data_IF_842662968222
#
_entry.id   IF_842662968222
#
_cell.length_a   1.000
_cell.length_b   1.000
_cell.length_c   1.000
_cell.angle_alpha   90.00
_cell.angle_beta   90.00
_cell.angle_gamma   90.00
#
_symmetry.space_group_name_H-M   'P 1'
#
loop_
_entity.id
_entity.type
_entity.pdbx_description
1 polymer ?
#
# COMPACT_ATOMS: atom_id res chain seq x y z
N UNK A 1 -65.19 40.62 -3.03
CA UNK A 1 -64.03 40.34 -2.11
C UNK A 1 -63.18 38.99 -2.80
N UNK A 2 -62.83 38.98 -3.68
CA UNK A 2 -61.82 37.97 -4.19
C UNK A 2 -60.99 37.67 -3.21
N UNK A 3 -61.45 36.14 -3.03
CA UNK A 3 -60.16 35.26 -1.67
C UNK A 3 -58.48 35.07 -3.33
N UNK A 4 -57.85 35.51 -3.18
CA UNK A 4 -56.43 35.71 -3.43
C UNK A 4 -56.10 33.88 -2.92
N UNK A 5 -56.25 32.65 -4.01
CA UNK A 5 -55.66 31.73 -3.83
C UNK A 5 -53.89 32.36 -3.93
N UNK A 6 -54.00 31.71 -2.63
CA UNK A 6 -52.02 31.75 -2.48
C UNK A 6 -51.90 30.43 -2.49
N UNK A 7 -51.17 30.32 -4.19
CA UNK A 7 -50.40 29.47 -4.71
C UNK A 7 -49.35 28.80 -3.81
N UNK A 8 -49.34 27.90 -3.12
CA UNK A 8 -48.41 26.93 -2.46
C UNK A 8 -47.66 26.31 -3.18
N UNK A 9 -46.46 26.42 -3.68
CA UNK A 9 -45.72 26.53 -4.78
C UNK A 9 -45.79 24.75 -4.68
N UNK A 10 -46.53 23.73 -4.98
CA UNK A 10 -46.29 22.34 -4.47
C UNK A 10 -45.40 22.01 -4.91
N UNK A 11 -44.37 21.25 -4.31
CA UNK A 11 -43.29 20.87 -4.01
C UNK A 11 -42.94 19.84 -5.53
N UNK A 12 -43.91 19.29 -6.10
CA UNK A 12 -43.63 18.66 -8.06
C UNK A 12 -44.53 18.70 -8.31
N UNK A 13 -45.51 17.70 -9.52
CA UNK A 13 -46.69 18.03 -9.96
C UNK A 13 -46.78 16.30 -10.89
N UNK A 14 -47.92 16.02 -10.98
CA UNK A 14 -47.89 14.49 -11.82
C UNK A 14 -48.77 14.91 -12.96
N UNK A 15 -48.27 14.30 -14.16
CA UNK A 15 -49.63 14.16 -15.39
C UNK A 15 -49.53 12.81 -15.54
N UNK A 16 -50.56 12.74 -16.43
CA UNK A 16 -51.05 11.68 -17.21
C UNK A 16 -50.25 11.40 -18.57
N UNK A 17 -49.94 10.71 -19.25
CA UNK A 17 -49.36 10.24 -20.14
C UNK A 17 -50.61 9.94 -21.43
N UNK A 18 -50.05 9.91 -22.69
CA UNK A 18 -51.18 9.50 -23.61
C UNK A 18 -50.99 7.84 -23.09
N UNK A 19 -49.77 7.16 -22.51
CA UNK A 19 -49.91 5.50 -22.62
C UNK A 19 -51.05 5.19 -21.19
N UNK A 20 -51.99 6.36 -20.85
CA UNK A 20 -52.59 5.87 -19.25
C UNK A 20 -51.72 5.80 -18.03
N UNK A 21 -50.35 5.62 -18.34
CA UNK A 21 -49.24 6.17 -16.94
C UNK A 21 -49.20 7.81 -16.46
N UNK A 22 -49.01 7.73 -15.50
CA UNK A 22 -48.89 9.36 -14.79
C UNK A 22 -47.23 9.34 -14.45
N UNK A 23 -47.00 10.58 -14.93
CA UNK A 23 -45.15 10.90 -14.64
C UNK A 23 -45.50 11.87 -14.00
N UNK A 24 -44.59 11.55 -12.63
CA UNK A 24 -44.17 12.52 -11.64
C UNK A 24 -43.09 13.29 -11.74
N UNK A 25 -42.99 14.67 -11.42
CA UNK A 25 -41.88 15.67 -11.67
C UNK A 25 -41.83 16.73 -10.36
N UNK A 26 -40.52 16.41 -9.84
CA UNK A 26 -39.87 17.68 -9.06
C UNK A 26 -39.10 18.41 -9.40
N UNK A 27 -38.21 19.39 -8.60
CA UNK A 27 -36.92 20.00 -8.93
C UNK A 27 -36.05 19.25 -8.69
N UNK A 28 -34.91 19.20 -9.27
CA UNK A 28 -33.50 18.67 -8.72
C UNK A 28 -33.05 19.75 -7.95
N UNK A 29 -31.70 19.08 -6.79
CA UNK A 29 -30.71 20.04 -6.38
C UNK A 29 -30.87 21.63 -6.46
N UNK A 30 -30.65 21.65 -7.41
CA UNK A 30 -30.16 22.87 -8.56
C UNK A 30 -31.95 23.52 -8.63
N UNK A 31 -32.83 22.99 -8.36
CA UNK A 31 -34.36 23.63 -8.52
C UNK A 31 -34.78 23.56 -10.12
N UNK A 32 -33.95 22.79 -10.61
CA UNK A 32 -34.05 22.70 -12.19
C UNK A 32 -35.36 21.19 -12.17
N UNK A 33 -36.18 21.30 -13.00
CA UNK A 33 -37.54 20.53 -13.11
C UNK A 33 -36.80 19.41 -13.44
N UNK A 34 -37.04 18.05 -12.76
CA UNK A 34 -36.47 16.76 -13.77
C UNK A 34 -37.93 15.52 -13.82
N UNK A 35 -37.83 14.73 -14.23
CA UNK A 35 -38.48 13.81 -14.33
C UNK A 35 -38.40 12.26 -13.38
N UNK A 36 -39.52 11.61 -12.63
CA UNK A 36 -39.50 10.64 -11.94
C UNK A 36 -38.26 9.78 -12.91
N UNK A 37 -37.20 8.64 -12.21
CA UNK A 37 -36.91 7.49 -12.99
C UNK A 37 -38.10 6.38 -13.61
N UNK A 38 -39.05 6.31 -13.40
CA UNK A 38 -40.35 5.67 -13.93
C UNK A 38 -41.79 6.62 -13.78
N UNK A 39 -42.48 5.71 -14.44
CA UNK A 39 -43.95 6.33 -14.58
C UNK A 39 -44.47 5.53 -13.79
N UNK A 40 -45.78 5.59 -12.97
CA UNK A 40 -46.27 5.43 -12.27
C UNK A 40 -48.07 4.45 -12.89
N UNK A 41 -49.03 3.25 -12.32
CA UNK A 41 -49.97 3.10 -12.87
C UNK A 41 -51.00 4.42 -12.60
N UNK A 42 -50.81 5.01 -11.32
CA UNK A 42 -51.46 5.35 -10.54
C UNK A 42 -51.67 6.80 -10.31
N UNK A 43 -52.10 7.87 -10.42
CA UNK A 43 -51.81 9.48 -9.75
C UNK A 43 -51.51 8.98 -8.47
N UNK A 44 -52.06 8.33 -7.46
CA UNK A 44 -51.42 8.26 -6.19
C UNK A 44 -50.42 7.81 -6.08
N UNK A 45 -49.77 7.22 -6.69
CA UNK A 45 -48.40 6.39 -6.81
C UNK A 45 -47.14 7.26 -7.29
N UNK A 46 -47.93 8.50 -8.10
CA UNK A 46 -46.58 8.87 -8.74
C UNK A 46 -46.64 10.00 -7.18
N UNK A 47 -48.01 11.17 -6.73
CA UNK A 47 -47.96 11.88 -5.65
C UNK A 47 -47.06 10.77 -4.79
N UNK A 48 -47.16 10.03 -3.97
CA UNK A 48 -46.38 9.05 -2.98
C UNK A 48 -45.12 9.11 -2.99
N UNK A 49 -44.41 9.18 -4.90
CA UNK A 49 -43.13 9.27 -4.83
C UNK A 49 -42.58 10.73 -4.64
N UNK A 50 -43.66 11.76 -5.06
CA UNK A 50 -43.10 12.91 -4.85
C UNK A 50 -42.83 13.36 -3.41
N UNK A 51 -43.48 12.83 -2.51
CA UNK A 51 -43.73 12.72 -1.01
C UNK A 51 -42.82 11.97 -0.56
N UNK A 52 -42.16 10.80 -1.04
CA UNK A 52 -40.96 10.43 -0.86
C UNK A 52 -39.64 11.32 -0.81
N UNK A 53 -39.62 12.01 -1.98
CA UNK A 53 -38.47 12.66 -2.86
C UNK A 53 -38.20 13.97 -1.76
N UNK A 54 -39.52 14.49 -1.28
CA UNK A 54 -39.61 15.53 -0.68
C UNK A 54 -38.98 14.84 0.98
N UNK A 55 -39.24 14.25 1.77
CA UNK A 55 -39.38 14.10 2.56
C UNK A 55 -38.08 13.45 2.64
N UNK A 56 -37.05 12.18 1.96
CA UNK A 56 -35.51 11.96 1.56
C UNK A 56 -34.86 13.19 1.62
N UNK A 57 -35.07 14.32 0.86
CA UNK A 57 -34.28 15.50 0.94
C UNK A 57 -34.35 16.74 2.41
N UNK A 58 -35.27 16.43 3.02
CA UNK A 58 -35.84 17.44 4.57
C UNK A 58 -34.62 15.76 5.24
N UNK A 59 -34.86 14.96 5.09
CA UNK A 59 -33.59 14.07 5.55
C UNK A 59 -32.31 13.93 5.60
N UNK A 60 -32.29 14.71 4.41
CA UNK A 60 -30.21 14.78 3.60
C UNK A 60 -30.03 13.11 2.74
N UNK A 61 -31.02 12.84 3.19
CA UNK A 61 -30.92 11.23 2.14
C UNK A 61 -31.12 11.31 1.11
N UNK A 62 -31.74 12.33 0.46
CA UNK A 62 -32.25 12.39 -1.27
C UNK A 62 -30.85 12.05 -1.70
N UNK A 63 -31.19 11.27 -3.42
CA UNK A 63 -30.16 11.16 -4.42
C UNK A 63 -30.55 10.97 -5.75
N UNK A 64 -29.74 11.86 -6.58
CA UNK A 64 -30.20 11.99 -7.24
C UNK A 64 -30.49 11.09 -8.54
N UNK A 65 -31.09 10.21 -8.90
CA UNK A 65 -31.06 8.57 -9.74
C UNK A 65 -30.27 9.38 -11.14
N UNK A 66 -30.03 10.36 -11.43
CA UNK A 66 -29.50 10.84 -12.86
C UNK A 66 -27.38 10.47 -12.59
N UNK A 67 -27.34 10.84 -11.07
CA UNK A 67 -26.00 10.95 -10.57
C UNK A 67 -25.04 9.67 -10.69
N UNK A 68 -25.63 8.68 -10.51
CA UNK A 68 -25.46 7.16 -11.08
C UNK A 68 -25.10 6.81 -12.45
N UNK A 69 -25.47 7.61 -12.97
CA UNK A 69 -25.91 7.30 -14.42
C UNK A 69 -24.21 7.64 -15.57
N UNK A 70 -23.66 8.15 -14.65
CA UNK A 70 -22.11 8.59 -15.54
C UNK A 70 -21.50 7.08 -15.58
N UNK A 71 -21.10 6.96 -16.54
CA UNK A 71 -19.66 5.70 -16.84
C UNK A 71 -18.78 5.74 -15.74
N UNK A 72 -18.69 4.79 -15.73
CA UNK A 72 -17.26 4.38 -14.21
C UNK A 72 -15.93 4.38 -14.36
N UNK A 73 -15.57 4.23 -16.34
CA UNK A 73 -13.80 4.61 -16.59
C UNK A 73 -13.96 6.08 -16.17
N UNK A 74 -14.72 7.07 -16.80
CA UNK A 74 -14.60 9.06 -16.67
C UNK A 74 -14.63 8.92 -15.37
N UNK A 75 -15.38 8.27 -14.09
CA UNK A 75 -15.40 8.63 -13.16
C UNK A 75 -14.27 8.42 -12.19
N UNK A 76 -13.51 7.17 -12.41
CA UNK A 76 -12.62 5.98 -12.03
C UNK A 76 -11.37 7.25 -12.41
N UNK A 77 -10.99 7.21 -13.65
CA UNK A 77 -9.87 8.65 -14.37
C UNK A 77 -9.89 9.61 -13.33
N UNK A 78 -11.13 10.10 -13.06
CA UNK A 78 -11.35 11.70 -12.45
C UNK A 78 -10.51 11.49 -10.81
N UNK A 79 -10.82 10.42 -10.24
CA UNK A 79 -10.22 10.05 -8.88
C UNK A 79 -8.82 9.52 -9.26
N UNK A 80 -8.99 9.15 -9.49
CA UNK A 80 -7.34 8.71 -9.79
C UNK A 80 -6.39 10.14 -9.83
N UNK A 81 -7.04 11.10 -10.75
CA UNK A 81 -5.93 12.07 -11.14
C UNK A 81 -6.50 13.50 -10.12
N UNK A 82 -7.50 13.50 -8.97
CA UNK A 82 -7.46 13.61 -7.88
C UNK A 82 -6.99 13.48 -6.72
N UNK A 83 -5.91 12.37 -7.30
CA UNK A 83 -5.21 12.02 -6.11
C UNK A 83 -5.79 11.12 -5.13
N UNK A 84 -7.03 10.38 -5.46
CA UNK A 84 -7.81 9.51 -4.65
C UNK A 84 -8.44 10.31 -3.54
N UNK A 85 -8.50 8.96 -2.38
CA UNK A 85 -9.19 9.23 -1.17
C UNK A 85 -8.62 10.10 -0.57
N UNK A 86 -7.04 10.24 -0.95
CA UNK A 86 -6.53 11.44 0.09
C UNK A 86 -6.03 12.82 -0.54
N UNK A 87 -6.51 12.75 -1.69
CA UNK A 87 -6.30 14.05 -2.92
C UNK A 87 -4.42 14.15 -3.01
N UNK A 88 -3.98 12.87 -2.78
CA UNK A 88 -2.63 12.63 -3.45
C UNK A 88 -2.24 11.31 -3.46
N UNK A 89 -1.57 11.02 -4.50
CA UNK A 89 -1.22 9.90 -4.81
C UNK A 89 0.14 9.70 -4.91
N UNK A 90 1.38 8.63 -4.35
CA UNK A 90 2.45 8.65 -4.84
C UNK A 90 2.71 8.39 -6.59
N UNK A 91 3.77 8.73 -7.23
CA UNK A 91 3.64 8.48 -8.55
C UNK A 91 3.69 7.03 -8.83
N UNK A 92 4.20 5.98 -8.27
CA UNK A 92 4.39 4.56 -9.22
C UNK A 92 2.93 4.11 -8.46
N UNK A 93 2.17 4.40 -6.71
CA UNK A 93 0.58 4.53 -7.16
C UNK A 93 -0.21 4.70 -8.26
N UNK A 94 -0.14 5.88 -8.59
CA UNK A 94 -0.58 6.35 -9.44
C UNK A 94 -0.74 5.37 -11.11
N UNK A 95 0.83 5.57 -11.54
CA UNK A 95 0.61 4.67 -12.83
C UNK A 95 0.08 3.28 -12.35
N UNK A 96 0.13 2.67 -10.90
CA UNK A 96 -0.22 1.30 -10.92
C UNK A 96 -1.43 1.56 -11.42
N UNK A 97 -2.58 2.47 -10.69
CA UNK A 97 -4.22 2.77 -11.03
C UNK A 97 -4.17 2.87 -12.21
N UNK A 98 -3.42 3.50 -12.75
CA UNK A 98 -3.91 4.02 -14.59
C UNK A 98 -3.91 2.64 -15.42
N UNK A 99 -2.51 2.19 -15.01
CA UNK A 99 -2.53 0.27 -15.93
C UNK A 99 -4.02 -0.38 -15.42
N UNK A 100 -4.12 -0.32 -13.87
CA UNK A 100 -5.34 -1.46 -13.51
C UNK A 100 -6.44 -0.76 -14.53
N UNK A 101 -6.81 0.46 -14.71
CA UNK A 101 -8.28 1.45 -15.38
C UNK A 101 -8.07 0.80 -16.71
N UNK A 102 -6.24 0.70 -17.54
CA UNK A 102 -6.28 0.99 -18.43
C UNK A 102 -6.84 -1.14 -18.85
N UNK A 103 -6.35 -1.84 -18.21
CA UNK A 103 -5.89 -2.96 -18.42
C UNK A 103 -7.62 -3.73 -17.61
N UNK A 104 -7.11 -4.40 -16.48
CA UNK A 104 -7.99 -5.43 -15.94
C UNK A 104 -9.18 -4.90 -15.59
N UNK A 105 -9.93 -3.71 -15.65
CA UNK A 105 -10.93 -2.82 -15.21
C UNK A 105 -11.26 -2.21 -16.62
N UNK A 106 -10.31 -2.11 -17.65
CA UNK A 106 -11.01 -1.93 -18.61
C UNK A 106 -13.17 -2.03 -19.33
N UNK A 107 -13.48 -3.55 -18.92
CA UNK A 107 -14.16 -4.22 -19.46
C UNK A 107 -15.53 -3.24 -18.61
N UNK A 108 -15.52 -2.70 -17.89
CA UNK A 108 -16.38 -2.12 -16.74
C UNK A 108 -16.58 -0.57 -17.12
N UNK A 109 -15.59 -0.04 -18.16
CA UNK A 109 -15.72 1.78 -18.32
C UNK A 109 -17.07 2.19 -18.80
N UNK A 110 -17.60 1.56 -19.57
CA UNK A 110 -18.94 2.09 -20.51
C UNK A 110 -20.32 1.79 -19.35
N UNK A 111 -20.16 0.91 -17.73
CA UNK A 111 -21.08 0.74 -17.73
C UNK A 111 -20.84 2.26 -16.42
N UNK A 112 -22.65 2.05 -16.93
CA UNK A 112 -22.89 3.22 -15.76
C UNK A 112 -22.23 2.66 -14.03
N UNK A 113 -22.48 3.44 -13.31
CA UNK A 113 -22.03 3.42 -11.98
C UNK A 113 -23.30 2.97 -11.37
N UNK A 114 -24.58 2.96 -11.64
CA UNK A 114 -25.42 2.22 -11.09
C UNK A 114 -25.84 1.23 -11.79
N UNK A 115 -25.61 0.45 -12.84
CA UNK A 115 -25.95 -0.40 -13.57
C UNK A 115 -24.62 -1.45 -12.96
N UNK A 116 -23.85 -1.02 -12.54
CA UNK A 116 -22.63 -1.91 -11.88
C UNK A 116 -23.48 -3.36 -10.83
N UNK A 117 -23.52 -4.46 -11.08
CA UNK A 117 -24.19 -4.85 -9.90
C UNK A 117 -23.09 -6.15 -9.37
N UNK A 118 -23.75 -6.36 -8.30
CA UNK A 118 -22.75 -7.81 -7.58
C UNK A 118 -22.20 -9.15 -8.49
N UNK A 119 -23.38 -9.21 -9.28
CA UNK A 119 -23.30 -10.03 -10.46
C UNK A 119 -22.43 -9.37 -11.60
N UNK A 120 -22.59 -8.42 -12.11
CA UNK A 120 -21.72 -8.10 -13.08
C UNK A 120 -20.03 -8.18 -12.28
N UNK A 121 -19.83 -7.93 -11.11
CA UNK A 121 -18.66 -7.46 -10.44
C UNK A 121 -18.23 -9.17 -10.30
N UNK A 122 -18.80 -10.04 -10.15
CA UNK A 122 -18.52 -11.73 -10.01
C UNK A 122 -17.82 -11.97 -11.36
N UNK A 123 -18.53 -11.66 -12.14
CA UNK A 123 -18.50 -11.92 -13.82
C UNK A 123 -17.07 -11.41 -14.08
N UNK A 124 -16.98 -10.35 -14.04
CA UNK A 124 -16.00 -9.63 -14.41
C UNK A 124 -14.42 -10.28 -13.58
N UNK A 125 -14.88 -10.40 -12.37
CA UNK A 125 -13.76 -11.07 -11.46
C UNK A 125 -13.45 -12.22 -12.28
N UNK A 126 -13.93 -13.50 -12.58
CA UNK A 126 -13.70 -14.90 -13.27
C UNK A 126 -13.24 -14.61 -14.26
N UNK A 127 -13.96 -13.44 -15.43
CA UNK A 127 -13.06 -13.24 -17.11
C UNK A 127 -11.96 -12.73 -16.74
N UNK A 128 -11.38 -11.73 -15.82
CA UNK A 128 -10.33 -11.14 -15.12
C UNK A 128 -9.25 -12.29 -14.87
N UNK A 129 -9.31 -13.17 -14.08
CA UNK A 129 -8.51 -13.98 -13.45
C UNK A 129 -8.32 -15.14 -14.66
N UNK A 130 -9.34 -15.52 -15.13
CA UNK A 130 -8.90 -16.47 -16.43
C UNK A 130 -7.79 -15.36 -17.44
N UNK A 131 -8.13 -14.30 -17.86
CA UNK A 131 -7.10 -13.19 -18.59
C UNK A 131 -5.63 -13.41 -18.21
N UNK A 132 -5.90 -13.07 -16.94
CA UNK A 132 -4.32 -12.34 -16.50
C UNK A 132 -3.82 -14.18 -16.06
N UNK A 133 -3.76 -15.19 -15.67
CA UNK A 133 -3.88 -16.50 -15.71
C UNK A 133 -3.21 -16.72 -17.44
N UNK A 134 -3.90 -16.88 -18.29
CA UNK A 134 -3.25 -16.63 -19.52
C UNK A 134 -1.91 -16.03 -19.95
N UNK A 135 -2.08 -14.75 -19.33
CA UNK A 135 -1.00 -13.72 -19.98
C UNK A 135 0.11 -13.66 -19.41
N UNK A 136 0.13 -14.69 -17.79
CA UNK A 136 1.42 -15.38 -17.15
C UNK A 136 2.05 -16.88 -17.60
N UNK A 137 1.16 -17.48 -18.32
CA UNK A 137 0.91 -18.68 -18.09
C UNK A 137 2.36 -19.52 -18.53
N UNK A 138 3.71 -18.34 -19.31
CA UNK A 138 4.81 -18.97 -19.56
C UNK A 138 5.74 -18.62 -19.02
N UNK A 139 5.43 -17.82 -17.23
CA UNK A 139 6.02 -17.51 -16.53
C UNK A 139 6.25 -17.83 -15.28
N UNK A 140 7.03 -18.84 -15.02
CA UNK A 140 7.14 -19.48 -13.82
C UNK A 140 6.84 -19.28 -12.63
N UNK A 141 6.10 -19.48 -11.50
CA UNK A 141 5.93 -19.00 -10.40
C UNK A 141 4.90 -17.94 -10.46
N UNK A 142 4.11 -17.39 -12.00
CA UNK A 142 3.12 -16.40 -11.80
C UNK A 142 2.06 -16.85 -11.98
N UNK A 143 1.07 -16.35 -11.22
CA UNK A 143 -0.42 -17.24 -10.76
C UNK A 143 -1.45 -15.69 -11.95
N UNK A 144 -1.02 -14.61 -11.60
CA UNK A 144 -1.53 -13.26 -11.97
C UNK A 144 -2.94 -12.58 -10.87
N UNK A 145 -2.50 -13.75 -9.77
CA UNK A 145 -3.60 -13.73 -8.84
C UNK A 145 -3.42 -12.06 -8.02
N UNK A 146 -1.93 -11.64 -7.65
CA UNK A 146 -1.63 -10.59 -7.13
C UNK A 146 -2.39 -9.27 -8.25
N UNK A 147 -2.11 -9.77 -9.52
CA UNK A 147 -2.81 -8.68 -10.24
C UNK A 147 -4.08 -8.43 -10.01
N UNK A 148 -4.68 -9.61 -9.98
CA UNK A 148 -6.41 -9.40 -10.18
C UNK A 148 -6.98 -8.99 -8.70
N UNK A 149 -6.12 -8.97 -7.71
CA UNK A 149 -6.43 -8.82 -6.08
C UNK A 149 -6.24 -7.04 -6.12
N UNK A 150 -5.19 -6.11 -6.49
CA UNK A 150 -5.08 -5.33 -6.93
C UNK A 150 -6.35 -4.47 -7.57
N UNK A 151 -6.51 -5.29 -8.71
CA UNK A 151 -7.80 -4.80 -9.62
C UNK A 151 -9.12 -4.25 -8.70
N UNK A 152 -8.83 -5.94 -8.12
CA UNK A 152 -10.55 -5.59 -7.25
C UNK A 152 -10.37 -4.56 -5.75
N UNK A 153 -9.43 -4.47 -5.62
CA UNK A 153 -9.23 -3.81 -4.45
C UNK A 153 -9.20 -2.26 -4.60
N UNK A 154 -8.89 -1.66 -5.92
CA UNK A 154 -9.02 -0.38 -6.72
C UNK A 154 -10.61 -0.46 -7.24
N UNK A 155 -10.87 -1.17 -8.10
CA UNK A 155 -12.46 -0.92 -8.26
C UNK A 155 -13.36 -1.12 -6.84
N UNK A 156 -13.22 -1.70 -5.52
CA UNK A 156 -14.23 -1.74 -4.44
C UNK A 156 -13.66 -0.16 -3.84
N UNK A 157 -12.24 0.42 -3.75
CA UNK A 157 -12.23 1.87 -3.28
C UNK A 157 -12.74 2.84 -3.95
N UNK A 158 -12.35 2.40 -5.72
CA UNK A 158 -13.34 3.32 -6.23
C UNK A 158 -15.10 3.89 -5.73
N UNK A 159 -15.69 2.29 -6.21
CA UNK A 159 -17.00 2.27 -6.10
C UNK A 159 -17.31 3.09 -4.34
N UNK A 160 -16.77 2.64 -3.45
CA UNK A 160 -16.71 3.27 -2.51
C UNK A 160 -16.84 5.01 -2.32
N UNK A 161 -15.67 5.26 -3.06
CA UNK A 161 -15.98 6.88 -3.26
C UNK A 161 -17.13 7.31 -3.75
N UNK A 162 -17.43 6.35 -4.45
CA UNK A 162 -19.13 6.43 -5.81
C UNK A 162 -20.07 6.27 -4.24
N UNK A 163 -20.11 5.76 -3.98
CA UNK A 163 -21.16 5.78 -2.78
C UNK A 163 -20.93 7.07 -1.38
N UNK A 164 -19.72 7.49 -1.16
CA UNK A 164 -19.25 8.80 -0.35
C UNK A 164 -19.84 9.70 -1.27
N UNK A 165 -20.09 9.75 -2.79
CA UNK A 165 -20.43 10.84 -3.62
C UNK A 165 -21.92 10.52 -3.33
N UNK A 166 -22.72 9.70 -2.86
CA UNK A 166 -24.13 9.74 -3.37
C UNK A 166 -24.68 9.22 -4.61
N UNK A 167 -23.64 8.86 -5.03
CA UNK A 167 -23.79 8.03 -6.45
C UNK A 167 -24.51 6.68 -7.11
N UNK A 168 -24.13 6.12 -5.64
CA UNK A 168 -24.83 4.55 -5.66
C UNK A 168 -25.04 4.44 -4.50
N UNK A 169 -26.25 3.29 -4.09
CA UNK A 169 -26.55 3.13 -2.79
C UNK A 169 -25.76 2.46 -2.01
N UNK A 170 -25.36 1.45 -2.51
CA UNK A 170 -24.27 0.37 -2.03
C UNK A 170 -23.08 -0.08 -2.71
N UNK A 171 -21.88 -0.85 -2.36
CA UNK A 171 -20.93 -1.05 -3.08
C UNK A 171 -21.14 -2.28 -3.95
N UNK A 172 -21.25 -2.68 -5.01
CA UNK A 172 -21.49 -4.19 -5.32
C UNK A 172 -20.27 -5.09 -5.51
N UNK A 173 -18.93 -4.25 -4.86
CA UNK A 173 -17.62 -5.50 -4.43
C UNK A 173 -18.11 -6.18 -3.27
N UNK A 174 -18.97 -7.27 -3.44
CA UNK A 174 -19.04 -8.07 -1.77
C UNK A 174 -18.50 -9.54 -2.35
N UNK A 175 -17.61 -9.67 -3.24
CA UNK A 175 -16.45 -11.27 -2.83
C UNK A 175 -15.64 -11.00 -1.84
N UNK A 176 -15.89 -11.87 -1.09
CA UNK A 176 -14.76 -12.41 0.65
C UNK A 176 -13.52 -12.69 -0.18
N UNK A 177 -12.67 -12.80 0.99
CA UNK A 177 -11.50 -13.08 0.52
C UNK A 177 -10.81 -11.95 -0.45
N UNK A 178 -11.40 -11.74 -1.72
CA UNK A 178 -10.84 -11.17 -3.11
C UNK A 178 -9.59 -9.91 -2.91
N UNK A 179 -9.80 -9.32 -1.71
CA UNK A 179 -8.88 -7.87 -1.57
C UNK A 179 -7.99 -8.45 -0.97
N UNK A 180 -7.84 -9.83 -0.14
CA UNK A 180 -7.04 -10.04 0.77
C UNK A 180 -5.67 -10.71 0.28
N UNK A 181 -4.35 -10.46 0.98
CA UNK A 181 -3.37 -11.45 0.76
C UNK A 181 -3.30 -12.06 1.55
N UNK A 182 -3.53 -13.34 1.18
CA UNK A 182 -3.10 -14.76 1.97
C UNK A 182 -1.82 -15.05 1.23
N UNK A 183 -0.48 -14.90 1.40
CA UNK A 183 0.81 -14.90 1.45
C UNK A 183 1.08 -16.18 2.24
N UNK A 184 2.10 -17.22 1.95
CA UNK A 184 2.69 -18.40 2.80
C UNK A 184 3.14 -17.01 3.82
N UNK A 185 3.35 -17.97 5.06
CA UNK A 185 4.91 -16.96 5.62
C UNK A 185 6.31 -17.41 5.21
N UNK A 186 6.85 -16.35 5.15
CA UNK A 186 8.29 -16.79 4.50
C UNK A 186 9.34 -17.04 5.35
N UNK A 187 9.83 -17.93 5.16
CA UNK A 187 10.95 -18.84 5.64
C UNK A 187 11.89 -17.58 6.12
N UNK A 188 12.51 -17.87 7.31
CA UNK A 188 13.77 -16.73 7.59
C UNK A 188 14.73 -17.27 7.57
N UNK A 189 15.47 -15.42 7.16
CA UNK A 189 16.60 -15.65 5.98
C UNK A 189 17.80 -15.70 7.03
N UNK A 190 18.37 -17.04 7.57
CA UNK A 190 19.42 -16.88 8.65
C UNK A 190 20.74 -16.23 7.89
N UNK A 191 21.49 -16.04 9.43
CA UNK A 191 22.70 -15.77 8.77
C UNK A 191 23.38 -16.56 8.18
N UNK A 192 23.51 -17.98 7.85
CA UNK A 192 24.36 -18.55 7.32
C UNK A 192 23.73 -18.53 5.84
N UNK A 193 22.02 -18.90 5.87
CA UNK A 193 21.63 -18.46 4.13
C UNK A 193 22.21 -17.30 4.02
N UNK A 194 22.13 -16.35 4.59
CA UNK A 194 22.80 -15.14 3.68
C UNK A 194 24.21 -14.82 3.74
N UNK A 195 24.86 -15.74 4.38
CA UNK A 195 26.40 -15.63 3.88
C UNK A 195 26.78 -16.68 2.83
N UNK A 196 25.93 -17.90 2.75
CA UNK A 196 26.18 -18.87 1.47
C UNK A 196 25.56 -18.33 0.31
N UNK A 197 24.68 -17.41 0.35
CA UNK A 197 24.04 -16.83 -0.97
C UNK A 197 24.95 -15.58 -1.32
N UNK A 198 25.61 -14.71 -0.56
CA UNK A 198 26.23 -13.60 -0.18
C UNK A 198 27.77 -14.15 -1.10
N UNK A 199 28.30 -15.43 -0.74
CA UNK A 199 29.52 -16.08 -1.27
C UNK A 199 29.22 -16.87 -2.68
N UNK A 200 28.12 -16.69 -3.07
CA UNK A 200 27.32 -17.50 -4.29
C UNK A 200 27.41 -16.08 -5.27
N UNK A 201 27.53 -14.55 -4.64
CA UNK A 201 27.32 -13.82 -5.63
C UNK A 201 28.39 -12.92 -6.29
N UNK A 202 28.49 -12.06 -6.94
CA UNK A 202 29.89 -11.64 -7.50
C UNK A 202 29.83 -10.42 -6.39
N UNK A 203 31.65 -10.13 -6.13
CA UNK A 203 32.21 -9.63 -5.31
C UNK A 203 31.77 -8.32 -4.85
N UNK A 204 31.27 -7.13 -5.94
CA UNK A 204 30.93 -6.23 -6.22
C UNK A 204 29.31 -6.28 -5.70
N UNK A 205 28.76 -7.36 -5.32
CA UNK A 205 27.65 -7.20 -4.50
C UNK A 205 28.04 -7.14 -3.11
N UNK A 206 28.88 -7.63 -2.51
CA UNK A 206 28.52 -8.11 -1.04
C UNK A 206 28.68 -7.03 -0.19
N UNK A 207 29.39 -6.08 -0.74
CA UNK A 207 29.23 -4.41 0.04
C UNK A 207 27.94 -3.96 0.38
N UNK A 208 27.38 -3.24 -1.04
CA UNK A 208 25.64 -3.32 -1.27
C UNK A 208 24.61 -3.69 -0.50
N UNK A 209 25.18 -5.44 0.28
CA UNK A 209 24.01 -6.10 0.47
C UNK A 209 24.29 -5.99 2.15
N UNK A 210 25.74 -6.20 2.55
CA UNK A 210 25.82 -6.10 3.75
C UNK A 210 25.54 -4.52 4.31
N UNK A 211 25.32 -3.73 3.58
CA UNK A 211 25.09 -2.55 3.87
C UNK A 211 23.37 -2.51 4.29
N UNK A 212 22.77 -2.31 3.44
CA UNK A 212 21.58 -3.39 2.92
C UNK A 212 21.04 -3.80 3.91
N UNK A 213 21.39 -4.55 4.68
CA UNK A 213 21.57 -6.05 5.68
C UNK A 213 21.59 -5.22 7.11
N UNK A 214 22.59 -4.09 7.22
CA UNK A 214 23.00 -3.69 8.58
C UNK A 214 22.13 -2.70 8.63
N UNK A 215 21.73 -1.69 7.67
CA UNK A 215 21.40 -0.48 7.95
C UNK A 215 19.61 -0.73 7.80
N UNK A 216 19.03 -2.05 7.59
CA UNK A 216 17.86 -2.50 7.25
C UNK A 216 17.33 -1.37 5.92
N UNK A 217 18.06 -1.50 4.89
CA UNK A 217 17.57 -0.42 3.77
C UNK A 217 16.33 -1.30 2.79
N UNK A 218 15.49 -0.24 2.36
CA UNK A 218 14.96 -1.32 1.31
C UNK A 218 16.03 -1.02 0.27
N UNK A 219 15.34 -1.80 -1.22
CA UNK A 219 16.19 -1.36 -2.61
C UNK A 219 16.19 -0.21 -3.02
N UNK A 220 14.94 0.17 -3.43
CA UNK A 220 15.24 1.69 -3.83
C UNK A 220 16.12 2.80 -2.73
N UNK A 221 15.99 2.83 -1.34
CA UNK A 221 17.00 3.17 -0.78
C UNK A 221 18.38 3.28 -0.91
N UNK A 222 18.73 2.03 -0.69
CA UNK A 222 20.39 1.75 -1.23
C UNK A 222 20.36 1.58 -2.61
N UNK A 223 19.45 1.98 -3.75
CA UNK A 223 20.25 2.38 -4.81
C UNK A 223 20.28 4.31 -4.93
N UNK A 224 19.57 5.10 -3.95
CA UNK A 224 19.83 6.09 -3.94
C UNK A 224 20.90 6.91 -2.96
N UNK A 225 21.38 6.02 -2.27
CA UNK A 225 22.96 6.68 -0.96
C UNK A 225 23.72 7.10 -1.94
N UNK A 226 24.07 8.43 -1.43
CA UNK A 226 25.49 8.84 -2.38
C UNK A 226 26.52 8.78 -0.65
N UNK A 227 27.88 8.92 -1.42
CA UNK A 227 28.99 8.93 -0.82
C UNK A 227 28.65 9.94 1.01
N UNK A 228 28.30 10.84 0.66
CA UNK A 228 27.93 11.85 1.82
C UNK A 228 26.98 11.59 2.46
N UNK A 229 26.16 10.57 2.07
CA UNK A 229 25.26 9.98 3.41
C UNK A 229 26.19 8.84 4.72
N UNK A 230 27.17 8.45 4.32
CA UNK A 230 27.96 7.98 5.53
C UNK A 230 28.84 9.29 6.48
N UNK A 231 28.51 8.52 7.43
CA UNK A 231 29.46 9.53 8.68
C UNK A 231 29.33 8.88 9.96
N UNK A 232 30.95 8.78 10.58
CA UNK A 232 31.21 8.32 11.52
C UNK A 232 30.23 6.89 12.29
N UNK A 233 30.72 5.80 11.10
CA UNK A 233 30.14 4.76 11.19
C UNK A 233 28.57 4.54 10.90
N UNK A 234 27.57 5.82 10.45
CA UNK A 234 26.22 5.69 10.25
C UNK A 234 25.96 6.39 8.86
N UNK A 235 24.87 5.47 8.41
CA UNK A 235 23.98 5.89 7.58
C UNK A 235 22.56 6.47 7.66
N UNK A 236 23.07 8.06 6.82
CA UNK A 236 21.68 8.77 6.83
C UNK A 236 20.58 8.12 5.43
N UNK A 237 19.99 8.13 5.72
CA UNK A 237 18.17 7.74 4.71
C UNK A 237 17.10 8.55 4.61
N UNK A 238 17.27 9.32 3.74
CA UNK A 238 16.22 10.27 3.55
C UNK A 238 16.34 10.11 2.10
N UNK A 239 15.96 9.37 1.33
CA UNK A 239 15.80 9.03 -0.14
C UNK A 239 15.52 7.62 -0.47
N UNK A 240 15.06 7.80 -1.55
CA UNK A 240 14.70 6.49 -2.58
C UNK A 240 14.79 6.26 -4.10
N UNK A 241 15.24 5.78 -4.76
CA UNK A 241 14.81 5.17 -6.30
C UNK A 241 13.52 4.80 -6.46
N UNK A 242 12.91 5.09 -7.33
CA UNK A 242 11.56 4.44 -7.62
C UNK A 242 11.15 4.17 -8.73
N UNK A 243 10.95 3.35 -9.58
CA UNK A 243 10.98 3.27 -11.29
C UNK A 243 9.56 3.51 -11.54
N UNK A 244 8.66 4.34 -12.45
CA UNK A 244 7.49 4.92 -13.07
C UNK A 244 7.95 4.56 -14.51
N UNK A 245 7.24 3.70 -14.84
CA UNK A 245 7.04 3.49 -16.75
C UNK A 245 8.71 3.76 -16.97
N UNK A 246 9.56 2.70 -16.66
CA UNK A 246 10.58 2.50 -16.78
C UNK A 246 11.99 3.29 -16.79
N UNK A 247 11.10 4.81 -16.19
CA UNK A 247 11.87 6.06 -15.78
C UNK A 247 12.51 5.98 -13.68
N UNK A 248 13.84 5.86 -13.61
CA UNK A 248 14.11 6.10 -12.24
C UNK A 248 14.25 7.56 -11.58
N UNK A 249 13.48 7.85 -10.76
CA UNK A 249 12.75 8.76 -10.03
C UNK A 249 13.61 8.73 -8.50
N UNK A 250 14.22 9.69 -7.94
CA UNK A 250 14.25 10.54 -6.63
C UNK A 250 13.57 10.55 -6.22
N UNK A 251 12.86 10.03 -4.73
CA UNK A 251 11.96 10.59 -4.16
C UNK A 251 12.21 11.15 -2.02
N UNK A 252 11.63 11.48 -1.69
CA UNK A 252 11.71 11.03 -0.59
C UNK A 252 11.10 9.23 0.02
N UNK A 253 11.72 8.93 1.39
CA UNK A 253 11.57 7.58 1.88
C UNK A 253 10.16 7.69 1.67
N UNK A 254 9.22 6.01 1.35
CA UNK A 254 8.25 5.67 1.48
C UNK A 254 7.23 6.42 2.77
N UNK A 255 7.99 6.36 3.79
CA UNK A 255 7.51 7.63 4.98
C UNK A 255 7.75 8.94 5.11
N UNK A 256 8.78 9.73 3.96
CA UNK A 256 8.74 10.86 4.01
C UNK A 256 9.61 11.32 5.05
N UNK A 257 10.47 10.31 5.97
CA UNK A 257 11.26 10.80 6.89
C UNK A 257 12.33 10.87 6.42
N UNK A 258 13.17 11.13 7.29
CA UNK A 258 14.85 10.48 7.20
C UNK A 258 14.91 9.55 8.43
N UNK A 259 16.01 8.69 8.14
CA UNK A 259 16.49 8.41 9.42
C UNK A 259 18.05 8.21 9.41
N UNK A 260 19.05 7.83 10.43
CA UNK A 260 19.90 7.96 10.77
C UNK A 260 20.32 6.16 11.18
N UNK A 261 21.28 5.27 10.82
CA UNK A 261 21.29 4.10 11.08
C UNK A 261 22.65 3.50 11.57
N UNK A 262 23.32 3.49 12.49
CA UNK A 262 24.40 2.82 13.04
C UNK A 262 24.65 1.82 12.60
N UNK A 263 25.79 1.55 11.69
CA UNK A 263 25.98 -0.25 11.02
C UNK A 263 26.93 -0.73 12.01
N UNK A 264 26.73 -2.16 11.70
CA UNK A 264 27.79 -3.17 13.01
C UNK A 264 28.79 -2.44 12.59
N UNK A 265 29.84 -2.44 13.52
CA UNK A 265 31.33 -2.03 13.23
C UNK A 265 32.25 -3.09 12.49
N UNK A 266 31.93 -4.12 12.17
CA UNK A 266 32.69 -5.01 10.57
C UNK A 266 32.08 -3.82 9.56
N UNK A 267 30.46 -3.79 9.68
CA UNK A 267 30.17 -3.22 8.16
C UNK A 267 30.94 -1.74 7.70
N UNK A 268 30.87 -0.78 8.82
CA UNK A 268 30.99 0.45 8.79
C UNK A 268 32.75 0.05 8.24
N UNK A 269 33.73 -0.13 8.97
CA UNK A 269 34.75 -0.40 8.70
C UNK A 269 35.22 -0.89 6.52
N UNK A 270 34.16 -2.01 6.39
CA UNK A 270 34.23 -2.07 4.90
C UNK A 270 33.89 -0.78 4.41
N UNK A 271 32.62 0.03 4.57
CA UNK A 271 32.29 1.20 4.01
C UNK A 271 33.41 2.11 3.64
N UNK A 272 34.05 2.45 5.19
CA UNK A 272 34.84 3.50 5.05
C UNK A 272 36.28 2.84 4.29
N UNK A 273 36.34 1.70 4.15
CA UNK A 273 37.58 1.20 3.03
C UNK A 273 37.08 1.43 1.58
N UNK A 274 35.55 1.04 1.44
CA UNK A 274 35.18 1.25 0.09
C UNK A 274 35.51 2.50 -0.42
N UNK A 275 35.09 3.77 0.66
CA UNK A 275 34.80 5.07 0.38
C UNK A 275 36.25 5.96 0.54
N UNK A 276 37.11 4.99 0.99
CA UNK A 276 38.83 5.80 1.10
C UNK A 276 39.24 5.23 -0.60
N UNK A 277 39.02 3.81 -0.87
CA UNK A 277 39.91 3.52 -2.16
C UNK A 277 38.63 3.92 -3.70
N UNK A 278 37.78 4.29 -3.47
CA UNK A 278 37.54 5.04 -4.72
C UNK A 278 36.96 6.42 -4.42
N UNK A 279 37.30 7.10 -5.71
CA UNK A 279 36.95 9.05 -5.68
C UNK A 279 35.93 9.25 -6.28
N UNK A 280 35.02 10.20 -5.33
CA UNK A 280 33.72 10.72 -5.68
C UNK A 280 33.33 12.01 -4.81
N UNK A 281 32.42 12.64 -5.02
CA UNK A 281 31.90 13.78 -4.74
C UNK A 281 30.68 13.11 -3.45
N UNK A 282 30.64 14.14 -2.58
CA UNK A 282 29.52 13.81 -1.32
C UNK A 282 28.03 13.13 -2.47
N UNK A 283 27.73 14.23 -3.48
CA UNK A 283 26.63 13.35 -3.95
C UNK A 283 26.79 12.43 -5.25
N UNK A 284 27.97 12.07 -5.45
CA UNK A 284 28.27 10.63 -6.16
C UNK A 284 27.60 9.60 -5.59
N UNK A 285 27.09 8.68 -5.71
CA UNK A 285 26.35 6.78 -6.09
C UNK A 285 27.69 6.31 -4.32
N UNK A 286 27.09 5.99 -3.65
CA UNK A 286 27.79 5.62 -2.38
C UNK A 286 28.26 4.10 -3.30
N UNK A 287 27.82 3.17 -4.46
CA UNK A 287 28.11 1.64 -4.97
C UNK A 287 28.03 1.95 -6.84
N UNK A 288 28.77 2.97 -6.90
CA UNK A 288 28.94 3.52 -8.38
C UNK A 288 29.06 1.81 -9.41
N UNK A 289 28.26 1.63 -10.87
CA UNK A 289 28.85 1.11 -11.82
C UNK A 289 29.74 1.47 -12.54
N UNK A 290 30.01 0.67 -13.63
CA UNK A 290 31.29 0.84 -14.31
C UNK A 290 31.06 2.50 -15.32
N UNK A 291 29.85 2.76 -15.28
CA UNK A 291 29.69 4.02 -15.72
C UNK A 291 29.47 5.05 -15.21
N UNK A 292 29.96 5.24 -13.52
CA UNK A 292 29.70 5.97 -12.69
C UNK A 292 28.06 6.44 -12.00
N UNK A 293 27.06 5.94 -12.56
CA UNK A 293 25.50 5.62 -12.00
C UNK A 293 25.80 4.55 -11.16
N UNK A 294 24.60 4.83 -10.11
CA UNK A 294 24.13 4.62 -9.13
C UNK A 294 23.85 2.34 -9.47
N UNK A 295 24.38 1.50 -8.34
CA UNK A 295 23.62 0.39 -8.72
C UNK A 295 21.79 -0.20 -9.05
N UNK A 296 21.69 -0.75 -9.64
CA UNK A 296 20.03 -0.51 -9.85
C UNK A 296 19.35 -2.02 -9.15
N UNK A 297 18.84 -2.07 -8.02
CA UNK A 297 17.68 -2.96 -7.66
C UNK A 297 17.43 -4.20 -8.56
N UNK A 298 17.21 -4.11 -9.86
CA UNK A 298 16.72 -4.95 -10.98
C UNK A 298 17.88 -5.67 -11.22
N UNK A 299 19.33 -5.43 -11.11
CA UNK A 299 20.62 -6.11 -11.58
C UNK A 299 21.09 -6.65 -10.05
N UNK A 300 20.89 -6.03 -8.76
CA UNK A 300 21.01 -6.57 -7.38
C UNK A 300 19.78 -7.88 -7.36
N UNK A 301 18.23 -7.60 -7.97
CA UNK A 301 17.56 -8.37 -7.13
C UNK A 301 18.18 -10.54 -8.49
N UNK A 302 18.67 -9.64 -9.97
CA UNK A 302 18.85 -10.67 -10.59
C UNK A 302 19.94 -11.38 -10.24
N UNK A 303 21.21 -10.67 -9.73
CA UNK A 303 22.35 -11.61 -9.13
C UNK A 303 22.22 -12.00 -7.78
N UNK A 304 21.25 -11.79 -6.87
CA UNK A 304 20.99 -12.64 -5.96
C UNK A 304 19.72 -13.38 -6.13
N UNK A 305 18.60 -13.73 -7.20
CA UNK A 305 18.08 -14.73 -7.53
C UNK A 305 18.82 -15.73 -8.15
N UNK A 306 19.84 -15.65 -9.38
CA UNK A 306 21.22 -16.60 -9.36
C UNK A 306 21.56 -17.01 -8.68
N UNK A 307 22.04 -16.35 -7.80
CA UNK A 307 23.22 -17.16 -6.52
C UNK A 307 22.23 -17.55 -5.81
N UNK A 308 21.20 -17.13 -5.49
CA UNK A 308 20.17 -18.28 -4.45
C UNK A 308 19.72 -19.23 -4.88
N UNK A 309 19.20 -19.52 -6.25
CA UNK A 309 18.77 -20.78 -7.29
C UNK A 309 19.73 -21.87 -7.19
N UNK A 310 20.88 -21.07 -7.72
CA UNK A 310 22.62 -21.75 -8.00
C UNK A 310 22.44 -22.79 -6.52
N UNK A 311 22.04 -22.30 -5.40
CA UNK A 311 22.98 -23.12 -4.23
C UNK A 311 21.61 -23.72 -3.25
N UNK A 312 20.42 -23.94 -4.39
CA UNK A 312 19.01 -24.06 -3.80
C UNK A 312 18.25 -23.56 -2.83
N UNK A 313 18.81 -22.06 -2.60
CA UNK A 313 17.70 -21.46 -1.64
C UNK A 313 16.68 -20.33 -2.16
N UNK A 314 16.42 -20.54 -3.41
CA UNK A 314 15.58 -19.92 -4.19
C UNK A 314 14.17 -18.97 -3.73
N UNK A 315 13.76 -19.55 -2.60
CA UNK A 315 12.58 -18.81 -1.77
C UNK A 315 13.11 -17.64 -1.46
N UNK A 316 14.40 -17.53 -0.89
CA UNK A 316 15.19 -15.83 -0.13
C UNK A 316 14.85 -14.81 -1.49
N UNK A 317 14.75 -13.61 -1.16
CA UNK A 317 14.40 -12.27 -2.29
C UNK A 317 15.14 -11.35 -1.77
N UNK A 318 15.88 -10.51 -2.26
CA UNK A 318 16.81 -8.91 -2.00
C UNK A 318 15.68 -8.48 -0.74
N UNK A 319 14.74 -8.60 -0.38
CA UNK A 319 13.95 -7.59 0.45
C UNK A 319 13.46 -8.48 1.68
N UNK A 320 14.47 -9.67 1.83
CA UNK A 320 13.97 -10.61 3.28
C UNK A 320 15.65 -10.58 3.63
N UNK A 321 16.70 -9.55 3.29
CA UNK A 321 17.58 -9.01 3.95
C UNK A 321 17.03 -8.18 4.99
N UNK A 322 16.50 -7.20 4.93
CA UNK A 322 15.23 -6.08 5.60
C UNK A 322 14.69 -6.97 7.04
N UNK A 323 14.20 -7.71 6.21
CA UNK A 323 13.22 -8.51 7.40
C UNK A 323 14.35 -9.20 8.65
N UNK A 324 15.51 -10.27 7.81
CA UNK A 324 16.39 -10.67 8.83
C UNK A 324 17.20 -9.84 9.60
N UNK A 325 17.49 -8.54 8.90
CA UNK A 325 18.72 -7.89 9.70
C UNK A 325 17.69 -7.24 10.94
N UNK A 326 16.43 -6.80 10.68
CA UNK A 326 15.37 -6.34 11.58
C UNK A 326 15.00 -7.44 12.82
N UNK A 327 15.29 -8.69 12.60
CA UNK A 327 14.87 -9.94 13.46
C UNK A 327 16.23 -9.72 13.49
N UNK A 328 17.73 -10.15 13.60
CA UNK A 328 18.70 -10.19 14.18
C UNK A 328 18.42 -8.83 14.89
N UNK A 329 18.37 -7.91 15.04
CA UNK A 329 18.21 -6.52 15.79
C UNK A 329 17.77 -6.50 17.35
N UNK A 330 16.76 -7.09 16.75
CA UNK A 330 15.33 -7.90 17.60
C UNK A 330 15.95 -8.56 19.23
N UNK A 331 16.56 -9.80 18.26
CA UNK A 331 17.78 -10.89 18.83
C UNK A 331 18.21 -10.44 20.07
N UNK A 332 18.81 -9.29 19.32
CA UNK A 332 20.09 -8.67 20.10
C UNK A 332 19.54 -7.64 20.97
N UNK A 333 18.40 -7.72 21.19
CA UNK A 333 17.91 -6.95 22.12
C UNK A 333 17.05 -5.79 21.90
N UNK A 334 16.63 -5.19 20.91
CA UNK A 334 16.32 -4.06 20.46
C UNK A 334 15.20 -4.05 20.98
N UNK A 335 14.69 -2.96 21.29
CA UNK A 335 12.95 -2.36 21.62
C UNK A 335 12.34 -1.92 20.15
N UNK A 336 10.69 -2.39 20.69
CA UNK A 336 10.26 -2.16 19.34
C UNK A 336 10.27 -0.51 18.69
N UNK A 337 10.61 0.73 19.75
CA UNK A 337 10.88 1.81 19.29
C UNK A 337 12.45 1.98 18.39
N UNK A 338 13.24 1.18 18.96
CA UNK A 338 14.75 1.06 17.85
C UNK A 338 14.30 0.46 16.94
N UNK A 339 13.66 -1.06 16.82
CA UNK A 339 13.11 -1.42 15.52
C UNK A 339 12.59 -0.53 14.63
N UNK A 340 11.42 0.19 14.83
CA UNK A 340 10.57 1.42 14.23
C UNK A 340 11.29 2.54 13.59
N UNK A 341 12.44 2.78 14.51
CA UNK A 341 13.05 4.32 14.23
C UNK A 341 14.43 3.23 12.97
N UNK A 342 15.35 2.32 13.21
CA UNK A 342 16.01 2.17 12.01
C UNK A 342 15.14 1.58 11.03
N UNK A 343 14.07 0.69 11.29
CA UNK A 343 13.41 0.70 9.92
C UNK A 343 12.49 1.74 9.16
N UNK A 344 12.82 2.96 10.08
CA UNK A 344 11.36 3.86 9.60
C UNK A 344 9.96 3.27 9.47
N UNK A 345 9.60 2.67 10.21
CA UNK A 345 8.29 2.39 10.89
C UNK A 345 7.66 3.17 11.66
N UNK A 346 6.09 3.37 10.93
CA UNK A 346 5.36 4.57 11.28
C UNK A 346 4.20 3.82 11.94
N UNK A 347 4.04 2.71 12.40
CA UNK A 347 3.64 1.53 13.17
C UNK A 347 3.73 0.49 13.95
N UNK A 348 3.48 0.13 15.42
CA UNK A 348 4.38 -0.05 16.18
C UNK A 348 3.93 -2.23 15.68
N UNK A 349 2.75 -2.01 14.99
CA UNK A 349 2.41 -3.93 14.49
C UNK A 349 3.29 -3.80 13.11
N UNK A 350 4.05 -2.92 12.51
CA UNK A 350 5.24 -3.63 11.62
C UNK A 350 6.08 -3.87 12.38
N UNK A 351 6.78 -3.37 13.09
CA UNK A 351 7.68 -4.08 14.22
C UNK A 351 7.68 -5.26 14.92
N UNK A 352 6.49 -5.28 15.45
CA UNK A 352 6.01 -6.60 16.33
C UNK A 352 6.15 -7.73 15.78
N UNK A 353 6.11 -7.60 14.42
CA UNK A 353 6.28 -8.92 13.58
C UNK A 353 8.08 -9.88 13.56
N UNK A 354 8.97 -8.76 14.06
CA UNK A 354 9.81 -9.40 14.27
C UNK A 354 10.40 -9.64 16.06
N UNK A 355 9.24 -9.19 16.34
CA UNK A 355 9.30 -9.98 17.72
C UNK A 355 8.73 -11.10 18.78
N UNK A 356 7.49 -11.33 17.13
CA UNK A 356 7.39 -12.81 17.89
C UNK A 356 8.44 -14.00 17.07
N UNK A 357 9.76 -13.40 16.49
CA UNK A 357 10.32 -14.68 16.17
C UNK A 357 11.49 -14.94 17.43
N UNK A 358 11.14 -14.47 18.76
CA UNK A 358 12.13 -13.95 19.83
C UNK A 358 11.55 -15.24 20.75
N UNK A 359 11.12 -16.38 20.96
CA UNK A 359 10.38 -17.20 21.62
C UNK A 359 11.33 -18.06 22.62
N UNK A 360 12.96 -18.20 21.57
CA UNK A 360 13.77 -18.69 22.26
C UNK A 360 14.53 -17.45 23.08
N UNK A 361 13.78 -16.53 23.26
CA UNK A 361 14.43 -15.29 24.38
C UNK A 361 14.09 -14.87 25.55
N UNK A 362 12.93 -15.85 26.07
CA UNK A 362 12.89 -15.96 27.40
C UNK A 362 13.15 -16.46 27.92
N UNK A 363 14.52 -17.61 27.45
CA UNK A 363 15.07 -17.85 28.33
C UNK A 363 16.72 -17.19 28.44
N UNK A 364 16.87 -16.52 27.53
CA UNK A 364 18.27 -15.14 27.68
C UNK A 364 17.75 -14.53 28.30
N UNK A 365 16.61 -13.50 28.60
CA UNK A 365 15.55 -12.78 29.46
C UNK A 365 15.98 -12.77 30.94
N UNK A 366 15.48 -14.22 31.26
CA UNK A 366 15.30 -14.82 32.85
C UNK A 366 17.03 -14.97 33.01
N UNK A 367 17.88 -15.39 31.88
CA UNK A 367 19.40 -15.57 32.64
C UNK A 367 19.59 -14.00 32.89
N UNK A 368 19.38 -12.96 31.98
CA UNK A 368 19.69 -11.63 32.61
C UNK A 368 18.88 -10.97 33.80
N UNK A 369 18.01 -11.30 33.99
CA UNK A 369 17.30 -10.79 34.62
C UNK A 369 18.03 -11.73 36.18
N UNK A 370 18.47 -12.57 35.93
CA UNK A 370 18.97 -13.50 37.31
C UNK A 370 20.68 -12.55 37.50
N UNK A 371 21.01 -12.47 36.51
CA UNK A 371 22.49 -11.47 36.78
C UNK A 371 22.47 -9.98 37.26
N UNK A 372 20.90 -9.25 36.62
CA UNK A 372 20.85 -7.97 37.74
C UNK A 372 20.61 -7.87 38.89
N UNK A 373 19.49 -8.59 39.49
CA UNK A 373 18.98 -9.57 40.46
C UNK A 373 20.10 -9.89 41.63
N UNK A 374 21.22 -10.87 41.05
CA UNK A 374 22.68 -10.80 41.52
C UNK A 374 23.20 -9.84 42.31
N UNK A 375 23.40 -8.96 40.97
CA UNK A 375 24.07 -8.03 41.25
C UNK A 375 23.77 -7.00 42.53
N UNK A 376 22.30 -6.62 42.13
CA UNK A 376 21.61 -5.87 44.04
C UNK A 376 21.65 -6.90 44.82
N UNK A 377 21.63 -7.90 45.29
CA UNK A 377 21.73 -8.96 46.29
C UNK A 377 23.27 -8.72 47.15
N UNK A 378 24.22 -8.71 46.14
CA UNK A 378 25.82 -8.19 46.90
C UNK A 378 25.70 -6.44 46.90
N UNK A 379 25.13 -5.93 46.37
CA UNK A 379 25.31 -4.25 46.76
C UNK A 379 24.74 -4.45 48.09
N UNK A 380 23.49 -4.79 48.76
CA UNK A 380 23.16 -4.68 49.74
C UNK A 380 23.52 -5.60 51.04
N UNK A 381 24.38 -7.07 50.90
CA UNK A 381 25.43 -7.32 51.56
C UNK A 381 26.29 -6.95 51.81
N UNK A 382 26.81 -5.73 51.22
CA UNK A 382 28.37 -5.06 51.06
C UNK A 382 27.77 -3.82 51.83
N UNK A 383 27.16 -3.11 52.43
CA UNK A 383 26.38 -2.13 53.28
C UNK A 383 26.59 -2.56 54.33
N UNK A 384 25.34 -3.40 54.58
CA UNK A 384 25.73 -4.28 55.98
C UNK A 384 27.00 -4.44 57.19
N UNK A 385 28.25 -4.91 56.18
CA UNK A 385 29.50 -5.12 56.73
C UNK A 385 29.73 -4.22 56.85
N UNK A 386 30.19 -2.91 56.29
CA UNK A 386 30.32 -1.18 56.49
C UNK A 386 30.02 -0.62 58.20
N UNK A 387 29.21 -1.33 58.71
CA UNK A 387 28.13 -0.26 59.87
C UNK A 387 28.57 -1.51 61.67
N UNK A 388 29.27 -2.45 61.36
CA UNK A 388 29.65 -2.81 62.51
C UNK A 388 30.92 -2.66 62.94
#
# INVERSE_FOLDING_TARGET
>A
MSRQKTNRQAFGSVRQLPSGRWQARYPDPAGRPMNAPATFPTKREAQDHIAGVRADRMRGTYRDHRAGLQPFGPYAAEWVANGGTRGRLAAKTQALYEDLLAGPLAGLHDRALSAITPADVRAWYTRTRKTLQKAVKNRPGATGEARLRQAYSLLRTILNAAVKDRLISENPCQIEGAGQVNDPERPYLSPEHLAAIVGAMPEKWHLPIRVAFGAHLRVGELEALQRGDYSNGAVRVERQRIYVRGQGIITPTKTGEARTVVLPPSIAAEVEAHLASTTGFPKSPMFPRRDGEAITGNALSHAWRKAARGIGLGQFHVHDLRHAGLTLAAQAGGTTRELMARAGHRTARAALIYQHAAEERNAVLAERMDLVGAVRVESVRGADRMLR
#
